data_IF_234801202603
#
_entry.id   IF_234801202603
#
_cell.length_a   1.000
_cell.length_b   1.000
_cell.length_c   1.000
_cell.angle_alpha   90.00
_cell.angle_beta   90.00
_cell.angle_gamma   90.00
#
_symmetry.space_group_name_H-M   'P 1'
#
loop_
_entity.id
_entity.type
_entity.pdbx_description
1 polymer ?
#
# COMPACT_ATOMS: atom_id res chain seq x y z
N UNK A 1 -4.33 -34.05 7.53
CA UNK A 1 -5.08 -32.42 8.42
C UNK A 1 -4.89 -30.87 7.29
N UNK A 2 -4.05 -30.35 6.82
CA UNK A 2 -3.42 -29.90 5.55
C UNK A 2 -3.92 -29.61 4.79
N UNK A 3 -4.36 -31.15 3.93
CA UNK A 3 -4.79 -31.27 3.16
C UNK A 3 -6.63 -30.60 3.14
N UNK A 4 -6.76 -31.55 4.17
CA UNK A 4 -8.71 -31.53 4.46
C UNK A 4 -8.97 -29.93 4.76
N UNK A 5 -7.97 -29.41 5.54
CA UNK A 5 -8.44 -27.84 5.80
C UNK A 5 -8.27 -26.95 4.68
N UNK A 6 -7.19 -27.76 3.54
CA UNK A 6 -7.07 -26.89 2.41
C UNK A 6 -8.50 -27.46 1.34
N UNK A 7 -8.58 -28.40 1.54
CA UNK A 7 -9.87 -28.53 0.56
C UNK A 7 -11.63 -28.19 0.84
N UNK A 8 -11.98 -28.21 2.39
CA UNK A 8 -12.62 -27.70 3.03
C UNK A 8 -12.33 -25.90 2.35
N UNK A 9 -11.19 -25.83 2.47
CA UNK A 9 -11.84 -23.82 2.70
C UNK A 9 -11.79 -23.51 0.80
N UNK A 10 -11.81 -24.07 0.09
CA UNK A 10 -12.47 -24.21 -1.39
C UNK A 10 -13.76 -24.76 -1.51
N UNK A 11 -14.30 -25.63 -0.52
CA UNK A 11 -15.59 -26.63 -1.01
C UNK A 11 -16.76 -25.35 -0.52
N UNK A 12 -15.92 -24.67 1.13
CA UNK A 12 -17.17 -23.85 1.72
C UNK A 12 -16.81 -22.45 1.22
N UNK A 13 -17.82 -22.55 0.10
CA UNK A 13 -17.86 -20.79 -0.66
C UNK A 13 -18.52 -20.14 0.27
N UNK A 14 -18.21 -18.52 0.43
CA UNK A 14 -19.05 -17.40 1.55
C UNK A 14 -19.23 -18.07 2.37
N UNK A 15 -18.14 -18.70 3.50
CA UNK A 15 -17.92 -19.18 4.66
C UNK A 15 -18.19 -17.77 5.30
N UNK A 16 -19.30 -18.23 6.41
CA UNK A 16 -19.41 -16.49 7.57
C UNK A 16 -19.24 -17.87 8.50
N UNK A 17 -18.79 -18.31 8.98
CA UNK A 17 -18.39 -19.02 9.91
C UNK A 17 -17.26 -19.43 10.35
N UNK A 18 -16.72 -19.67 11.65
CA UNK A 18 -15.35 -20.39 11.93
C UNK A 18 -15.34 -22.17 11.46
N UNK A 19 -14.65 -22.65 10.94
CA UNK A 19 -14.64 -23.88 10.83
C UNK A 19 -13.19 -24.32 11.06
N UNK A 20 -12.70 -24.67 12.02
CA UNK A 20 -11.59 -25.30 12.86
C UNK A 20 -11.14 -26.85 13.08
N UNK A 21 -10.25 -27.20 12.56
CA UNK A 21 -9.62 -27.98 12.42
C UNK A 21 -8.83 -28.12 13.24
N UNK A 22 -8.54 -29.41 14.45
CA UNK A 22 -7.55 -29.44 15.13
C UNK A 22 -7.17 -30.86 15.15
N UNK A 23 -6.49 -31.14 16.30
CA UNK A 23 -6.05 -32.83 16.49
C UNK A 23 -5.27 -32.95 17.78
N UNK A 24 -4.34 -33.83 17.95
CA UNK A 24 -3.18 -34.07 18.75
C UNK A 24 -2.35 -35.05 18.28
N UNK A 25 -1.05 -34.97 19.08
CA UNK A 25 -0.16 -36.16 18.23
C UNK A 25 -0.10 -37.30 19.57
N UNK A 26 -0.99 -36.77 20.69
CA UNK A 26 -1.21 -37.83 21.87
C UNK A 26 -2.24 -37.75 22.23
N UNK A 27 -2.97 -39.43 22.03
CA UNK A 27 -4.38 -39.34 22.14
C UNK A 27 -4.93 -38.67 23.52
N UNK A 28 -6.18 -38.22 23.66
CA UNK A 28 -6.85 -37.19 24.60
C UNK A 28 -7.19 -37.80 25.83
N UNK A 29 -7.07 -39.00 26.16
CA UNK A 29 -6.86 -39.75 27.24
C UNK A 29 -5.82 -40.53 27.98
N UNK A 30 -4.60 -40.22 27.40
CA UNK A 30 -3.35 -40.19 27.97
C UNK A 30 -3.18 -38.60 29.10
N UNK A 31 -2.50 -39.37 29.68
CA UNK A 31 -1.97 -38.27 30.88
C UNK A 31 -1.32 -37.18 30.84
N UNK A 32 0.09 -37.29 29.51
CA UNK A 32 0.07 -35.99 29.36
C UNK A 32 0.15 -36.11 27.88
N UNK A 33 -0.73 -35.48 27.10
CA UNK A 33 -1.06 -35.04 25.86
C UNK A 33 -1.08 -33.70 25.54
N UNK A 34 -1.58 -33.34 24.52
CA UNK A 34 -1.83 -31.92 23.76
C UNK A 34 -3.23 -31.38 23.37
N UNK A 35 -3.62 -32.76 23.40
CA UNK A 35 -5.04 -33.20 22.26
C UNK A 35 -5.84 -32.09 23.63
N UNK A 36 -6.12 -32.15 24.89
CA UNK A 36 -6.98 -31.26 25.81
C UNK A 36 -6.50 -29.65 25.50
N UNK A 37 -5.63 -29.12 25.52
CA UNK A 37 -4.91 -27.96 24.91
C UNK A 37 -5.61 -27.39 23.90
N UNK A 38 -5.75 -28.13 22.77
CA UNK A 38 -5.56 -27.91 21.41
C UNK A 38 -7.56 -28.26 20.94
N UNK A 39 -7.92 -28.97 21.91
CA UNK A 39 -9.78 -29.11 21.85
C UNK A 39 -10.32 -27.96 22.49
N UNK A 40 -9.79 -27.54 23.29
CA UNK A 40 -10.20 -26.51 24.30
C UNK A 40 -10.28 -24.92 23.35
N UNK A 41 -8.74 -25.03 22.87
CA UNK A 41 -8.67 -23.58 22.12
C UNK A 41 -9.07 -23.71 21.36
N UNK A 42 -9.11 -24.42 20.10
CA UNK A 42 -10.44 -24.84 19.15
C UNK A 42 -11.95 -24.40 19.26
N UNK A 43 -12.22 -25.07 20.79
CA UNK A 43 -13.82 -24.65 20.83
C UNK A 43 -14.15 -23.31 21.54
N UNK A 44 -12.80 -22.62 22.44
CA UNK A 44 -12.66 -20.89 22.48
C UNK A 44 -12.97 -20.07 21.62
N UNK A 45 -11.89 -20.56 20.37
CA UNK A 45 -11.72 -19.54 19.36
C UNK A 45 -12.42 -19.42 18.24
N UNK A 46 -13.54 -21.27 18.55
CA UNK A 46 -15.02 -20.88 16.90
C UNK A 46 -16.34 -20.23 18.13
N UNK A 47 -16.17 -20.17 19.22
CA UNK A 47 -17.39 -19.91 20.08
C UNK A 47 -17.79 -18.37 20.27
N UNK A 48 -15.91 -17.40 20.70
CA UNK A 48 -15.80 -16.24 20.68
C UNK A 48 -15.59 -15.55 20.07
N UNK A 49 -15.43 -16.02 18.38
CA UNK A 49 -14.38 -15.52 17.53
C UNK A 49 -15.13 -15.43 16.39
N UNK A 50 -16.01 -14.37 15.78
CA UNK A 50 -15.89 -14.48 14.37
C UNK A 50 -14.88 -14.12 13.28
N UNK A 51 -14.26 -15.75 13.16
CA UNK A 51 -13.37 -15.94 11.87
C UNK A 51 -13.54 -16.66 10.60
N UNK A 52 -14.18 -15.76 9.99
CA UNK A 52 -15.01 -17.03 8.72
C UNK A 52 -14.15 -17.25 8.14
N UNK A 53 -13.79 -18.39 8.59
CA UNK A 53 -12.51 -19.18 7.59
C UNK A 53 -12.30 -20.68 8.25
N UNK A 54 -11.83 -21.33 6.49
CA UNK A 54 -11.30 -22.46 7.61
C UNK A 54 -10.35 -22.49 8.38
N UNK A 55 -9.81 -22.84 9.48
CA UNK A 55 -8.72 -22.80 10.10
C UNK A 55 -8.21 -24.03 10.57
N UNK A 56 -6.66 -24.09 11.06
CA UNK A 56 -6.34 -24.94 11.47
C UNK A 56 -5.48 -24.76 13.02
N UNK A 57 -5.86 -25.22 14.64
CA UNK A 57 -5.56 -24.16 15.65
C UNK A 57 -4.76 -26.03 16.02
N UNK A 58 -3.59 -25.53 16.80
CA UNK A 58 -2.36 -26.08 17.14
C UNK A 58 -0.78 -25.35 17.73
N UNK A 59 -0.63 -25.52 19.50
CA UNK A 59 0.03 -25.17 19.89
C UNK A 59 -0.11 -23.98 19.96
N UNK A 60 -1.56 -23.35 20.45
CA UNK A 60 -2.17 -22.25 20.80
C UNK A 60 -1.71 -21.09 19.39
N UNK A 61 -1.50 -21.52 18.42
CA UNK A 61 -1.74 -20.88 17.18
C UNK A 61 -3.10 -21.40 16.29
N UNK A 62 -3.30 -20.48 16.14
CA UNK A 62 -5.12 -20.48 14.97
C UNK A 62 -3.98 -20.59 13.55
N UNK A 63 -3.80 -21.36 12.66
CA UNK A 63 -3.20 -20.76 10.91
C UNK A 63 -4.20 -20.72 10.19
N UNK A 64 -4.82 -20.22 9.14
CA UNK A 64 -5.57 -20.48 7.99
C UNK A 64 -5.50 -21.59 7.56
N UNK A 65 -6.24 -22.82 7.43
CA UNK A 65 -6.27 -23.69 6.93
C UNK A 65 -5.82 -23.89 5.69
N UNK A 66 -5.91 -23.22 4.50
CA UNK A 66 -4.80 -23.45 3.31
C UNK A 66 -3.80 -22.95 3.06
N UNK A 67 -3.27 -22.38 4.21
CA UNK A 67 -1.40 -21.63 4.55
C UNK A 67 -0.93 -22.95 5.07
N UNK A 68 -1.61 -24.11 5.88
CA UNK A 68 -0.45 -24.94 6.61
C UNK A 68 -0.65 -26.29 6.26
N UNK A 69 0.88 -26.63 6.70
CA UNK A 69 1.53 -27.58 6.80
C UNK A 69 2.20 -28.44 7.42
N UNK A 70 2.12 -29.84 7.60
CA UNK A 70 2.98 -30.55 8.63
C UNK A 70 4.38 -30.86 8.27
N UNK A 71 5.02 -30.03 9.45
CA UNK A 71 6.87 -29.83 9.52
C UNK A 71 7.38 -30.90 10.65
N UNK A 72 6.70 -31.16 11.39
CA UNK A 72 6.87 -32.17 12.08
C UNK A 72 5.96 -33.52 12.81
N UNK A 73 6.78 -34.57 13.04
CA UNK A 73 5.52 -35.91 13.62
C UNK A 73 5.73 -36.04 14.83
N UNK A 74 6.93 -35.52 15.40
CA UNK A 74 6.97 -35.91 16.92
C UNK A 74 6.33 -34.74 17.75
N UNK A 75 7.13 -33.76 17.50
CA UNK A 75 6.56 -32.35 18.27
C UNK A 75 5.23 -31.79 18.35
N UNK A 76 4.83 -31.26 19.25
CA UNK A 76 3.63 -31.01 19.62
C UNK A 76 3.60 -29.35 18.25
N UNK A 77 4.38 -28.59 18.02
CA UNK A 77 4.75 -28.28 17.49
C UNK A 77 4.47 -29.02 15.77
N UNK A 78 3.70 -29.05 15.26
CA UNK A 78 3.61 -30.33 14.27
C UNK A 78 3.50 -29.45 12.93
N UNK A 79 2.34 -28.28 13.00
CA UNK A 79 2.21 -27.82 11.94
C UNK A 79 2.68 -26.36 12.09
N UNK A 80 2.71 -25.73 10.49
CA UNK A 80 3.19 -24.56 10.24
C UNK A 80 2.38 -23.83 9.48
N UNK A 81 2.66 -22.13 9.26
CA UNK A 81 2.36 -21.51 7.97
C UNK A 81 3.28 -20.50 7.43
N UNK A 82 3.66 -21.17 6.86
CA UNK A 82 5.64 -20.59 5.99
C UNK A 82 5.53 -19.72 5.64
N UNK A 83 3.81 -19.39 4.91
CA UNK A 83 3.99 -17.90 3.88
C UNK A 83 3.17 -17.00 4.34
N UNK A 84 2.34 -17.10 5.54
CA UNK A 84 1.43 -16.38 6.35
C UNK A 84 1.41 -16.79 7.93
N UNK A 85 1.63 -15.37 8.47
CA UNK A 85 1.48 -15.30 10.04
C UNK A 85 0.12 -16.00 10.77
N UNK A 86 0.01 -16.40 11.63
CA UNK A 86 -0.94 -16.75 12.36
C UNK A 86 -2.52 -16.01 12.45
N UNK A 87 -3.53 -16.18 11.74
CA UNK A 87 -4.50 -15.69 12.60
C UNK A 87 -4.50 -15.33 13.50
N UNK A 88 -4.51 -16.03 14.90
CA UNK A 88 -4.24 -15.41 16.01
C UNK A 88 -3.28 -16.23 16.63
N UNK A 89 -2.88 -15.85 17.88
CA UNK A 89 -1.93 -16.55 18.92
C UNK A 89 -2.84 -16.79 20.51
N UNK A 90 -2.75 -17.26 21.19
CA UNK A 90 -3.34 -17.81 22.26
C UNK A 90 -1.74 -17.90 23.31
N UNK A 91 -1.99 -16.60 24.68
CA UNK A 91 -1.47 -16.53 25.42
C UNK A 91 -2.12 -16.38 26.76
N UNK A 92 -1.53 -15.29 27.61
CA UNK A 92 -2.45 -14.37 28.75
C UNK A 92 -3.24 -13.73 27.98
N UNK A 93 -3.20 -13.29 26.94
CA UNK A 93 -4.14 -12.63 26.43
C UNK A 93 -3.92 -13.38 24.83
N UNK A 94 -5.06 -13.23 23.99
CA UNK A 94 -5.45 -13.97 22.52
C UNK A 94 -5.05 -12.80 21.54
N UNK A 95 -4.21 -12.83 20.88
CA UNK A 95 -3.83 -11.73 19.73
C UNK A 95 -4.69 -12.76 18.05
N UNK A 96 -5.27 -11.52 17.76
CA UNK A 96 -5.45 -11.79 16.54
C UNK A 96 -5.50 -11.01 15.22
N UNK A 97 -4.57 -11.55 14.25
CA UNK A 97 -4.16 -10.61 13.27
C UNK A 97 -5.74 -10.41 12.54
N UNK A 98 -6.35 -9.01 12.90
CA UNK A 98 -7.56 -8.68 12.13
C UNK A 98 -7.53 -8.07 11.09
N UNK A 99 -6.66 -7.40 10.20
CA UNK A 99 -5.92 -7.58 8.76
C UNK A 99 -5.72 -8.80 8.17
N UNK A 100 -5.71 -9.66 8.62
CA UNK A 100 -5.33 -11.34 7.86
C UNK A 100 -6.53 -11.57 7.62
N UNK A 101 -7.60 -11.76 8.36
CA UNK A 101 -9.07 -12.32 8.54
C UNK A 101 -9.61 -11.70 7.58
N UNK A 102 -10.12 -12.49 6.77
CA UNK A 102 -11.06 -12.39 5.49
C UNK A 102 -12.08 -11.86 6.17
N UNK A 103 -13.06 -10.81 5.26
CA UNK A 103 -14.15 -10.33 5.76
C UNK A 103 -15.61 -10.98 5.18
N UNK A 104 -16.43 -11.48 6.32
CA UNK A 104 -17.90 -12.13 5.91
C UNK A 104 -18.53 -11.44 5.14
N UNK A 105 -18.95 -11.68 3.53
CA UNK A 105 -20.13 -11.03 3.00
C UNK A 105 -21.43 -10.99 3.71
N UNK A 106 -22.01 -10.49 3.87
CA UNK A 106 -23.45 -10.65 4.45
C UNK A 106 -24.16 -10.83 3.37
N UNK A 107 -24.18 -10.59 2.41
CA UNK A 107 -25.10 -10.68 1.39
C UNK A 107 -24.96 -12.35 0.43
N UNK A 108 -23.74 -12.56 0.60
CA UNK A 108 -23.99 -14.09 -0.30
C UNK A 108 -23.89 -15.40 1.17
N UNK A 109 -25.04 -16.52 0.12
CA UNK A 109 -24.87 -17.63 1.08
C UNK A 109 -24.14 -18.58 0.76
N UNK A 110 -23.70 -19.56 1.77
CA UNK A 110 -22.79 -20.62 2.02
C UNK A 110 -23.43 -21.69 1.03
N UNK A 111 -22.30 -21.80 0.20
CA UNK A 111 -22.46 -22.56 -1.11
C UNK A 111 -21.54 -23.74 -0.71
N UNK A 112 -21.70 -24.93 -0.48
CA UNK A 112 -21.06 -26.20 -0.40
C UNK A 112 -20.74 -26.57 -1.92
N UNK A 113 -19.61 -26.52 -2.40
CA UNK A 113 -19.30 -27.30 -4.17
C UNK A 113 -18.54 -28.65 -3.81
N UNK A 114 -19.47 -29.44 -4.42
CA UNK A 114 -18.86 -30.86 -4.16
C UNK A 114 -18.25 -31.18 -5.60
N UNK A 115 -18.28 -30.77 -6.10
CA UNK A 115 -17.87 -30.50 -7.60
C UNK A 115 -16.50 -30.52 -8.09
N UNK A 116 -15.70 -31.36 -7.16
CA UNK A 116 -14.23 -31.42 -7.30
C UNK A 116 -13.73 -32.71 -7.77
N UNK A 117 -12.65 -32.33 -8.66
CA UNK A 117 -11.95 -33.15 -10.27
C UNK A 117 -11.43 -33.95 -8.93
N UNK A 118 -11.24 -34.98 -9.41
CA UNK A 118 -10.53 -36.34 -8.89
C UNK A 118 -9.48 -36.95 -9.60
N UNK A 119 -9.70 -36.67 -10.81
CA UNK A 119 -8.22 -36.68 -11.97
C UNK A 119 -7.05 -36.00 -11.74
N UNK A 120 -6.75 -35.48 -10.44
CA UNK A 120 -5.71 -34.75 -10.10
C UNK A 120 -4.26 -35.01 -9.09
N UNK A 121 -3.39 -34.98 -9.64
CA UNK A 121 -1.69 -35.13 -9.25
C UNK A 121 -0.96 -34.43 -8.54
N UNK A 122 0.36 -35.02 -7.57
CA UNK A 122 0.86 -34.40 -7.39
C UNK A 122 2.52 -34.89 -7.37
N UNK A 123 3.26 -34.55 -8.69
CA UNK A 123 4.95 -34.58 -9.07
C UNK A 123 5.60 -33.61 -8.44
N UNK A 124 6.36 -34.51 -7.73
CA UNK A 124 7.56 -33.70 -7.13
C UNK A 124 8.83 -33.98 -7.91
N UNK A 125 9.34 -33.27 -8.38
CA UNK A 125 10.71 -33.35 -9.09
C UNK A 125 11.73 -33.87 -8.72
N UNK A 126 12.74 -34.45 -8.99
CA UNK A 126 13.76 -35.19 -8.35
C UNK A 126 15.36 -34.44 -9.26
N UNK A 127 16.71 -34.73 -9.17
CA UNK A 127 17.60 -34.75 -9.68
C UNK A 127 17.70 -35.58 -10.89
N UNK A 128 17.56 -35.56 -12.39
CA UNK A 128 17.69 -36.38 -12.85
C UNK A 128 16.16 -37.58 -13.55
N UNK A 129 15.23 -37.05 -12.74
CA UNK A 129 13.86 -37.67 -12.92
C UNK A 129 13.84 -37.82 -14.77
N UNK A 130 13.79 -39.16 -15.05
CA UNK A 130 13.64 -39.29 -16.37
C UNK A 130 12.47 -39.00 -17.44
N UNK A 131 12.48 -38.51 -18.60
CA UNK A 131 11.23 -37.79 -19.56
C UNK A 131 10.18 -39.34 -19.15
N UNK A 132 10.44 -40.01 -19.38
CA UNK A 132 9.55 -41.53 -19.48
C UNK A 132 9.16 -41.74 -18.42
N UNK A 133 9.29 -41.34 -17.38
CA UNK A 133 8.66 -41.91 -15.94
C UNK A 133 7.85 -40.31 -15.73
N UNK A 134 8.10 -39.04 -16.38
CA UNK A 134 7.25 -37.88 -16.40
C UNK A 134 6.33 -38.17 -17.21
N UNK A 135 6.08 -39.05 -18.72
CA UNK A 135 5.53 -39.34 -19.62
C UNK A 135 4.14 -40.50 -18.86
N UNK A 136 5.02 -40.81 -18.45
CA UNK A 136 4.14 -42.29 -17.93
C UNK A 136 3.40 -41.66 -16.33
N UNK A 137 3.45 -40.94 -15.84
CA UNK A 137 2.75 -39.92 -14.62
C UNK A 137 2.02 -39.11 -15.40
N UNK A 138 1.82 -38.65 -16.32
CA UNK A 138 1.06 -37.45 -17.02
C UNK A 138 0.07 -38.15 -17.99
N UNK A 139 -0.10 -39.41 -18.11
CA UNK A 139 -1.04 -40.10 -18.78
C UNK A 139 -2.46 -40.00 -18.63
N UNK A 140 -3.22 -39.70 -19.39
CA UNK A 140 -4.49 -39.73 -19.11
C UNK A 140 -5.37 -41.14 -18.10
N UNK A 141 -6.55 -40.81 -16.89
CA UNK A 141 -7.11 -39.58 -17.29
C UNK A 141 -6.78 -38.44 -16.38
N UNK A 142 -5.53 -38.04 -16.19
CA UNK A 142 -4.87 -37.16 -15.41
C UNK A 142 -5.03 -35.60 -15.90
N UNK A 143 -6.04 -34.77 -15.25
CA UNK A 143 -6.66 -33.38 -15.49
C UNK A 143 -6.10 -32.20 -15.42
N UNK A 144 -4.98 -32.76 -14.07
CA UNK A 144 -4.61 -31.45 -13.48
C UNK A 144 -3.46 -31.76 -12.47
N UNK A 145 -2.17 -32.01 -12.67
CA UNK A 145 -1.02 -31.83 -11.71
C UNK A 145 -0.20 -30.85 -10.67
N UNK A 146 -0.01 -30.60 -9.46
CA UNK A 146 0.70 -30.13 -9.10
C UNK A 146 2.16 -30.38 -8.99
N UNK A 147 3.50 -29.84 -9.95
CA UNK A 147 4.80 -29.74 -9.93
C UNK A 147 4.76 -28.98 -8.97
N UNK A 148 5.76 -29.84 -8.01
CA UNK A 148 7.17 -29.30 -7.30
C UNK A 148 8.47 -29.51 -7.48
N UNK A 149 9.16 -27.94 -7.72
CA UNK A 149 10.25 -27.64 -8.45
C UNK A 149 11.43 -27.03 -7.42
N UNK A 150 12.18 -26.60 -7.88
CA UNK A 150 13.40 -26.25 -7.07
C UNK A 150 13.68 -25.08 -6.52
N UNK A 151 14.20 -24.84 -5.62
CA UNK A 151 14.52 -22.87 -5.65
C UNK A 151 12.89 -21.69 -5.32
N UNK A 152 13.57 -21.02 -6.24
CA UNK A 152 11.99 -19.92 -6.75
C UNK A 152 11.42 -20.91 -7.80
N UNK A 153 11.36 -21.86 -8.22
CA UNK A 153 10.12 -22.69 -9.08
C UNK A 153 10.60 -23.01 -10.18
N UNK A 154 11.98 -23.70 -10.04
CA UNK A 154 13.22 -23.94 -11.46
C UNK A 154 12.76 -25.38 -11.90
N UNK A 155 12.47 -25.84 -12.58
CA UNK A 155 12.26 -26.81 -13.87
C UNK A 155 13.12 -27.61 -14.25
N UNK A 156 13.00 -28.61 -15.10
CA UNK A 156 14.11 -29.03 -16.03
C UNK A 156 14.10 -28.28 -17.17
N UNK A 157 15.48 -28.16 -17.48
CA UNK A 157 15.81 -27.37 -18.68
C UNK A 157 16.23 -28.30 -20.00
N UNK A 158 16.30 -29.95 -19.28
CA UNK A 158 16.35 -30.88 -20.49
C UNK A 158 15.40 -30.80 -21.59
N UNK A 159 15.49 -30.98 -22.76
CA UNK A 159 14.45 -30.42 -23.58
C UNK A 159 13.67 -31.44 -24.17
N UNK A 160 13.53 -32.78 -23.83
CA UNK A 160 13.19 -34.29 -23.74
C UNK A 160 11.83 -34.44 -22.68
N UNK A 161 12.20 -33.65 -21.57
CA UNK A 161 11.24 -33.73 -20.09
C UNK A 161 10.59 -32.63 -20.85
N UNK A 162 10.75 -31.15 -21.19
CA UNK A 162 10.10 -30.15 -21.40
C UNK A 162 9.14 -30.45 -22.48
N UNK A 163 9.14 -31.15 -23.29
CA UNK A 163 8.55 -31.67 -24.62
C UNK A 163 7.23 -32.73 -23.85
N UNK A 164 7.48 -33.28 -22.76
CA UNK A 164 6.81 -34.16 -22.37
C UNK A 164 5.88 -32.85 -21.19
N UNK A 165 6.11 -32.14 -20.77
CA UNK A 165 5.32 -31.14 -20.28
C UNK A 165 4.08 -30.60 -21.63
N UNK A 166 4.84 -29.87 -22.12
CA UNK A 166 4.02 -29.07 -23.67
C UNK A 166 3.28 -30.20 -23.92
N UNK A 167 3.67 -31.33 -24.37
CA UNK A 167 2.28 -32.22 -25.12
C UNK A 167 1.52 -32.67 -23.57
N UNK A 168 1.86 -32.67 -22.31
CA UNK A 168 0.94 -32.77 -21.58
C UNK A 168 -0.45 -31.38 -21.31
N UNK A 169 0.18 -30.25 -22.17
CA UNK A 169 -0.59 -28.73 -21.62
C UNK A 169 -1.61 -29.38 -23.18
N UNK A 170 -0.97 -29.36 -24.19
CA UNK A 170 -1.38 -29.70 -25.65
C UNK A 170 -2.69 -30.73 -25.62
N UNK A 171 -2.91 -31.66 -24.71
CA UNK A 171 -3.47 -32.88 -24.44
C UNK A 171 -4.45 -32.03 -23.46
N UNK A 172 -4.85 -30.63 -23.27
CA UNK A 172 -5.34 -30.47 -21.82
C UNK A 172 -5.26 -30.28 -20.63
N UNK A 173 -4.20 -31.10 -20.22
CA UNK A 173 -3.85 -31.03 -18.65
C UNK A 173 -3.27 -29.85 -18.11
N UNK A 174 -3.72 -29.64 -16.75
CA UNK A 174 -3.25 -28.41 -15.97
C UNK A 174 -1.91 -28.43 -15.49
N UNK A 175 -0.66 -27.72 -15.49
CA UNK A 175 0.43 -28.28 -14.87
C UNK A 175 0.73 -26.76 -13.58
N UNK A 176 0.46 -26.61 -12.46
CA UNK A 176 0.79 -25.79 -11.65
C UNK A 176 1.99 -26.06 -10.81
N UNK A 177 2.94 -24.97 -11.00
CA UNK A 177 3.97 -25.24 -10.16
C UNK A 177 4.04 -24.74 -8.85
N UNK A 178 4.72 -25.12 -8.00
CA UNK A 178 5.48 -24.88 -6.83
C UNK A 178 6.74 -25.40 -6.31
N UNK A 179 6.82 -24.70 -5.08
CA UNK A 179 8.19 -24.96 -4.93
C UNK A 179 8.36 -25.67 -3.88
N UNK A 180 9.21 -26.89 -3.87
CA UNK A 180 10.06 -27.94 -2.98
C UNK A 180 9.92 -27.51 -1.58
N UNK A 181 10.43 -25.70 -1.57
CA UNK A 181 10.85 -25.03 -0.14
C UNK A 181 9.88 -25.07 0.69
N UNK A 182 9.81 -25.14 1.96
CA UNK A 182 8.86 -24.93 3.08
C UNK A 182 8.17 -23.56 2.76
N UNK A 183 9.23 -22.46 2.69
CA UNK A 183 9.07 -21.22 2.90
C UNK A 183 9.55 -20.19 1.11
N UNK A 184 9.12 -19.29 0.83
CA UNK A 184 8.99 -18.75 -0.49
C UNK A 184 7.98 -18.68 -1.59
N UNK A 185 8.23 -18.12 -2.53
CA UNK A 185 7.47 -17.91 -4.12
C UNK A 185 7.72 -18.47 -5.17
N UNK A 186 7.09 -18.99 -6.51
CA UNK A 186 7.95 -19.29 -7.70
C UNK A 186 7.85 -18.15 -8.74
N UNK A 187 8.91 -17.71 -8.72
CA UNK A 187 8.96 -16.97 -9.92
C UNK A 187 9.43 -17.41 -11.37
N UNK A 188 9.35 -15.98 -12.16
CA UNK A 188 9.98 -16.34 -13.49
C UNK A 188 11.09 -16.05 -13.61
N UNK A 189 12.47 -15.24 -12.60
CA UNK A 189 13.28 -14.71 -12.85
C UNK A 189 14.62 -14.88 -13.14
N UNK A 190 14.36 -16.41 -13.86
CA UNK A 190 15.47 -16.87 -14.41
C UNK A 190 14.97 -17.59 -15.80
N UNK A 191 16.02 -18.53 -16.56
CA UNK A 191 15.60 -18.91 -17.45
C UNK A 191 14.76 -20.65 -17.71
N UNK A 192 15.01 -21.03 -16.21
CA UNK A 192 14.00 -22.38 -16.52
C UNK A 192 13.10 -21.89 -15.66
N UNK A 193 12.25 -21.02 -15.10
CA UNK A 193 10.85 -20.13 -14.36
C UNK A 193 10.08 -19.84 -16.15
N UNK A 194 11.00 -19.41 -16.90
CA UNK A 194 10.55 -18.53 -18.49
C UNK A 194 10.15 -19.79 -19.51
N UNK A 195 11.54 -20.92 -19.42
CA UNK A 195 10.61 -22.20 -19.97
C UNK A 195 9.72 -22.81 -19.73
N UNK A 196 9.27 -22.86 -18.27
CA UNK A 196 8.05 -23.49 -17.90
C UNK A 196 7.37 -22.82 -18.15
N UNK A 197 7.36 -21.33 -18.00
CA UNK A 197 5.78 -20.82 -18.51
C UNK A 197 5.37 -20.73 -19.87
N UNK A 198 6.82 -20.93 -20.64
CA UNK A 198 6.20 -21.05 -22.05
C UNK A 198 5.73 -23.00 -22.68
N UNK A 199 5.72 -23.83 -21.83
CA UNK A 199 5.71 -25.17 -21.63
C UNK A 199 4.08 -24.74 -21.04
N UNK A 200 3.47 -23.54 -21.10
CA UNK A 200 2.10 -23.75 -20.31
C UNK A 200 1.89 -23.69 -18.55
N UNK A 201 2.63 -24.15 -18.22
CA UNK A 201 2.74 -23.91 -16.79
C UNK A 201 2.28 -22.65 -15.89
N UNK A 202 1.44 -23.07 -15.08
CA UNK A 202 0.99 -21.95 -14.21
C UNK A 202 2.25 -21.77 -12.88
N UNK A 203 2.37 -20.64 -12.46
CA UNK A 203 3.30 -20.08 -11.07
C UNK A 203 1.93 -20.79 -10.00
N UNK A 204 2.61 -21.28 -8.74
CA UNK A 204 1.82 -21.46 -7.75
C UNK A 204 2.18 -20.40 -6.80
N UNK A 205 3.56 -19.59 -7.05
CA UNK A 205 3.27 -18.66 -6.54
C UNK A 205 3.93 -19.05 -4.84
N UNK A 206 3.38 -18.34 -3.29
CA UNK A 206 3.53 -19.05 -2.25
C UNK A 206 2.89 -20.06 -1.93
N UNK A 207 1.84 -20.66 -2.23
CA UNK A 207 0.82 -21.37 -2.20
C UNK A 207 1.76 -22.62 -1.80
N UNK A 208 1.02 -23.77 -0.57
CA UNK A 208 1.26 -24.66 -0.25
C UNK A 208 0.85 -26.08 -1.26
N UNK A 209 1.88 -26.93 -1.39
CA UNK A 209 1.05 -28.08 -2.30
C UNK A 209 0.08 -28.52 -1.85
N UNK A 210 -0.47 -28.46 -0.92
CA UNK A 210 -1.76 -29.14 -0.51
C UNK A 210 -3.06 -27.49 -0.94
N UNK A 211 -2.88 -26.74 -0.53
CA UNK A 211 -3.36 -25.62 -1.00
C UNK A 211 -3.58 -25.73 -2.34
N UNK A 212 -2.83 -25.91 -3.83
CA UNK A 212 -2.40 -26.07 -4.28
C UNK A 212 -3.02 -27.02 -4.91
N UNK A 213 -3.03 -28.07 -4.43
CA UNK A 213 -3.86 -29.23 -5.41
C UNK A 213 -5.30 -29.15 -4.41
N UNK A 214 -5.46 -29.06 -3.58
CA UNK A 214 -6.82 -28.53 -3.35
C UNK A 214 -7.86 -27.91 -4.62
N UNK A 215 -6.87 -26.70 -4.70
CA UNK A 215 -7.40 -24.99 -5.74
C UNK A 215 -7.57 -25.96 -7.35
N UNK A 216 -6.78 -27.05 -7.52
CA UNK A 216 -6.72 -27.66 -8.82
C UNK A 216 -7.90 -28.16 -8.92
N UNK A 217 -8.06 -29.13 -8.07
CA UNK A 217 -9.27 -29.74 -7.71
C UNK A 217 -10.41 -28.96 -7.65
N UNK A 218 -10.67 -27.93 -7.17
CA UNK A 218 -11.88 -27.08 -7.01
C UNK A 218 -12.04 -26.32 -8.27
N UNK A 219 -10.88 -25.66 -9.01
CA UNK A 219 -10.80 -25.39 -10.54
C UNK A 219 -11.24 -25.82 -11.67
N UNK A 220 -10.66 -27.12 -11.79
CA UNK A 220 -10.67 -27.78 -12.62
C UNK A 220 -12.51 -29.22 -12.19
N UNK A 221 -13.19 -28.66 -11.20
CA UNK A 221 -14.09 -29.95 -10.73
C UNK A 221 -15.82 -28.00 -11.28
N UNK A 222 -15.34 -27.07 -11.01
CA UNK A 222 -15.89 -26.16 -11.98
C UNK A 222 -16.88 -26.44 -13.15
N UNK A 223 -18.00 -26.46 -13.24
CA UNK A 223 -19.09 -26.23 -14.59
C UNK A 223 -18.61 -24.80 -15.73
N UNK A 224 -18.53 -25.64 -16.76
CA UNK A 224 -19.24 -23.85 -17.88
C UNK A 224 -17.57 -23.53 -17.73
N UNK A 225 -16.73 -23.62 -17.24
CA UNK A 225 -15.44 -22.97 -17.70
C UNK A 225 -14.63 -23.69 -18.84
N UNK A 226 -13.82 -22.34 -19.85
CA UNK A 226 -13.07 -22.89 -20.79
C UNK A 226 -11.36 -22.94 -20.19
N UNK A 227 -10.76 -23.93 -20.79
CA UNK A 227 -9.39 -24.27 -19.98
C UNK A 227 -8.32 -22.48 -19.85
N UNK A 228 -9.07 -21.56 -20.44
CA UNK A 228 -8.23 -20.54 -20.20
C UNK A 228 -8.72 -19.55 -18.88
N UNK A 229 -10.08 -19.95 -18.89
CA UNK A 229 -10.84 -19.29 -17.39
C UNK A 229 -10.08 -19.56 -16.44
N UNK A 230 -10.21 -21.36 -16.50
CA UNK A 230 -9.71 -22.21 -15.40
C UNK A 230 -8.03 -21.86 -15.19
N UNK A 231 -7.29 -21.32 -15.90
CA UNK A 231 -5.70 -20.86 -16.13
C UNK A 231 -5.56 -19.39 -14.85
N UNK A 232 -6.78 -18.62 -15.56
CA UNK A 232 -6.59 -17.33 -14.87
C UNK A 232 -7.37 -17.35 -13.33
N UNK A 233 -8.32 -18.65 -12.79
CA UNK A 233 -8.93 -18.70 -11.51
C UNK A 233 -7.59 -19.42 -10.19
N UNK A 234 -6.75 -20.10 -11.57
CA UNK A 234 -5.73 -20.78 -10.55
C UNK A 234 -4.27 -19.54 -10.39
N UNK A 235 -4.51 -19.00 -11.16
CA UNK A 235 -3.42 -17.92 -10.71
C UNK A 235 -3.98 -16.56 -9.83
N UNK A 236 -5.30 -16.73 -9.40
CA UNK A 236 -5.90 -15.71 -8.50
C UNK A 236 -6.15 -15.70 -6.68
N UNK A 237 -5.91 -15.31 -5.75
CA UNK A 237 -6.35 -15.18 -4.79
C UNK A 237 -7.87 -15.68 -4.54
N UNK A 238 -8.19 -17.18 -4.49
CA UNK A 238 -9.71 -17.34 -3.82
C UNK A 238 -10.15 -17.54 -2.51
N UNK A 239 -9.09 -17.73 -1.71
CA UNK A 239 -9.76 -17.79 -0.24
C UNK A 239 -8.56 -17.88 0.60
N UNK A 240 -7.73 -17.52 0.06
CA UNK A 240 -5.98 -16.19 1.30
C UNK A 240 -4.96 -17.24 1.12
N UNK A 241 -4.86 -18.14 0.18
CA UNK A 241 -4.07 -19.15 -0.25
C UNK A 241 -3.02 -18.86 -0.55
N UNK A 242 -3.18 -17.82 -1.55
CA UNK A 242 -1.68 -17.01 -2.37
C UNK A 242 -1.71 -15.88 -1.91
N UNK A 243 -0.38 -15.36 -1.96
CA UNK A 243 0.15 -13.94 -2.25
C UNK A 243 0.70 -13.45 -3.51
N UNK A 244 -0.26 -12.87 -3.88
CA UNK A 244 0.25 -12.02 -5.31
C UNK A 244 1.41 -11.64 -5.17
N UNK A 245 2.38 -11.50 -5.83
CA UNK A 245 3.76 -10.47 -6.00
C UNK A 245 3.00 -9.00 -6.25
N UNK A 246 3.41 -8.08 -5.29
CA UNK A 246 3.42 -6.95 -5.69
C UNK A 246 3.30 -6.51 -6.84
N UNK A 247 2.43 -6.06 -7.76
CA UNK A 247 2.79 -5.62 -9.20
C UNK A 247 3.61 -4.64 -9.03
N UNK A 248 5.00 -4.88 -8.90
CA UNK A 248 6.53 -3.48 -9.34
C UNK A 248 6.03 -2.88 -10.42
N UNK A 249 5.08 -2.25 -10.55
CA UNK A 249 5.36 -1.09 -11.27
C UNK A 249 6.44 -0.11 -10.10
N UNK A 250 7.35 -0.21 -11.15
CA UNK A 250 8.90 0.65 -11.24
C UNK A 250 8.97 1.91 -9.85
N UNK A 251 8.27 1.44 -8.73
CA UNK A 251 8.35 2.50 -7.83
C UNK A 251 9.99 2.40 -6.75
N UNK A 252 10.99 2.02 -7.08
CA UNK A 252 12.04 2.36 -6.23
C UNK A 252 11.83 3.49 -4.75
N UNK A 253 12.01 3.42 -3.81
CA UNK A 253 12.30 3.72 -2.61
C UNK A 253 10.85 4.93 -1.99
N UNK A 254 10.57 4.29 -1.41
CA UNK A 254 9.69 5.30 -0.32
C UNK A 254 9.73 4.66 1.10
N UNK A 255 11.03 5.40 1.51
CA UNK A 255 11.14 5.29 2.83
C UNK A 255 10.18 6.28 3.49
N UNK A 256 9.26 5.85 4.55
CA UNK A 256 8.90 7.13 5.87
C UNK A 256 7.72 7.93 5.73
N UNK A 257 6.55 7.33 5.74
CA UNK A 257 5.58 8.28 6.87
C UNK A 257 4.37 6.97 7.09
N UNK A 258 3.99 7.43 7.79
CA UNK A 258 2.74 6.19 8.50
C UNK A 258 1.49 6.97 7.32
N UNK A 259 1.58 8.07 6.78
CA UNK A 259 1.00 8.85 5.89
C UNK A 259 0.94 8.42 4.79
N UNK A 260 1.92 7.79 3.83
CA UNK A 260 2.44 6.94 2.56
C UNK A 260 1.58 5.55 3.14
N UNK A 261 1.48 4.78 3.89
CA UNK A 261 0.92 3.97 4.06
C UNK A 261 -0.25 3.89 3.74
N UNK A 262 -0.67 4.73 4.64
CA UNK A 262 -2.77 5.44 4.60
C UNK A 262 -3.33 5.54 3.06
N UNK A 263 -2.41 6.44 2.38
CA UNK A 263 -2.33 6.52 1.35
C UNK A 263 -2.21 5.26 -0.15
N UNK A 264 -1.23 4.69 0.43
CA UNK A 264 -1.03 3.24 0.03
C UNK A 264 -2.35 1.96 0.10
N UNK A 265 -2.78 2.29 1.19
CA UNK A 265 -4.17 1.31 1.49
C UNK A 265 -5.21 1.91 0.89
N UNK A 266 -5.53 3.25 0.69
CA UNK A 266 -6.53 3.81 0.26
C UNK A 266 -6.45 3.27 -1.76
N UNK A 267 -5.56 3.49 -1.95
CA UNK A 267 -5.04 3.25 -3.69
C UNK A 267 -5.30 1.63 -3.80
N UNK A 268 -5.51 0.46 -2.55
CA UNK A 268 -5.62 -0.52 -2.47
C UNK A 268 -7.29 -1.18 -2.65
N UNK A 269 -7.97 -0.01 -2.13
CA UNK A 269 -9.57 -0.33 -2.20
C UNK A 269 -10.31 -0.89 -3.58
N UNK A 270 -10.82 -2.05 -3.29
CA UNK A 270 -11.52 -2.24 -5.09
C UNK A 270 -12.30 -1.59 -5.37
N UNK A 271 -12.73 -1.41 -6.87
CA UNK A 271 -13.76 -0.48 -7.16
C UNK A 271 -15.05 -1.17 -6.93
N UNK A 272 -15.64 -0.79 -5.37
CA UNK A 272 -17.24 -0.76 -4.79
C UNK A 272 -17.40 0.77 -4.61
N UNK A 273 -18.85 0.74 -5.06
CA UNK A 273 -19.13 2.14 -4.16
C UNK A 273 -19.43 2.86 -3.08
N UNK A 274 -19.00 1.74 -2.34
CA UNK A 274 -18.95 1.99 -0.91
C UNK A 274 -17.40 2.34 -0.46
N UNK A 275 -16.38 1.55 -1.26
CA UNK A 275 -14.94 2.08 -1.60
C UNK A 275 -14.60 3.50 -2.33
N UNK A 276 -16.01 3.67 -2.80
CA UNK A 276 -15.36 5.40 -3.29
C UNK A 276 -16.07 6.22 -2.38
N UNK A 277 -16.99 6.08 -1.61
CA UNK A 277 -17.52 7.37 -1.12
C UNK A 277 -16.69 7.61 0.24
N UNK A 278 -16.18 6.24 0.60
CA UNK A 278 -15.09 6.39 1.81
C UNK A 278 -14.08 7.42 1.12
N UNK A 279 -13.40 6.47 0.16
CA UNK A 279 -12.12 7.72 -0.86
C UNK A 279 -12.62 9.22 -0.98
N UNK A 280 -13.47 9.29 -1.37
CA UNK A 280 -14.02 11.00 -1.35
C UNK A 280 -13.83 11.15 0.12
N UNK A 281 -14.27 10.80 1.21
CA UNK A 281 -14.99 11.14 2.07
C UNK A 281 -13.06 11.47 2.92
N UNK A 282 -12.26 10.56 2.55
CA UNK A 282 -10.58 10.51 3.33
C UNK A 282 -9.68 11.64 2.56
N UNK A 283 -9.58 11.47 1.46
CA UNK A 283 -9.17 11.95 0.24
C UNK A 283 -8.93 13.61 0.52
N UNK A 284 -9.59 14.29 1.02
CA UNK A 284 -9.39 16.03 1.29
C UNK A 284 -7.96 15.84 2.58
N UNK A 285 -8.76 15.10 3.94
CA UNK A 285 -8.16 14.70 5.04
C UNK A 285 -6.64 14.42 5.19
N UNK A 286 -6.13 13.69 3.84
CA UNK A 286 -5.22 13.27 3.84
C UNK A 286 -4.24 13.66 2.97
N UNK A 287 -4.63 14.64 1.84
CA UNK A 287 -4.12 15.67 1.62
C UNK A 287 -3.66 16.67 1.96
N UNK A 288 -4.24 17.31 2.76
CA UNK A 288 -3.93 18.64 3.87
C UNK A 288 -3.04 17.58 4.88
N UNK A 289 -3.12 16.53 5.30
CA UNK A 289 -1.51 15.99 5.83
C UNK A 289 -0.89 16.03 5.40
N UNK A 290 -0.68 15.24 4.21
CA UNK A 290 0.36 15.48 3.03
C UNK A 290 0.89 16.83 3.10
N UNK A 291 0.44 17.88 2.14
CA UNK A 291 0.51 19.19 2.27
C UNK A 291 1.13 19.78 3.55
N UNK A 292 1.04 19.26 4.80
CA UNK A 292 1.53 19.80 5.92
C UNK A 292 2.82 19.34 6.38
N UNK A 293 2.99 17.84 5.78
CA UNK A 293 4.31 17.09 6.52
C UNK A 293 5.12 17.76 5.45
N UNK A 294 4.81 18.58 4.10
CA UNK A 294 5.76 18.27 2.86
C UNK A 294 5.56 17.27 1.65
N UNK A 295 5.55 15.98 2.02
CA UNK A 295 5.16 14.82 1.44
C UNK A 295 4.63 14.91 -0.10
N UNK A 296 5.57 15.50 -0.78
CA UNK A 296 5.26 15.47 -2.19
C UNK A 296 4.68 14.51 -3.09
N UNK A 297 4.99 13.10 -2.74
CA UNK A 297 4.93 12.05 -3.37
C UNK A 297 4.02 11.67 -2.74
N UNK A 298 3.27 11.29 -1.57
CA UNK A 298 2.19 11.53 -1.24
C UNK A 298 0.76 12.40 -1.64
N UNK A 299 1.24 13.51 -1.97
CA UNK A 299 0.24 14.11 -2.82
C UNK A 299 0.11 13.93 -4.19
N UNK A 300 1.57 13.86 -5.15
CA UNK A 300 0.75 13.02 -6.41
C UNK A 300 0.56 11.79 -6.40
N UNK A 301 0.23 11.08 -5.44
CA UNK A 301 -0.15 9.57 -5.76
C UNK A 301 -1.79 9.77 -5.44
N UNK A 302 -2.02 10.84 -4.49
CA UNK A 302 -3.30 11.15 -4.21
C UNK A 302 -4.17 12.10 -5.32
N UNK A 303 -2.85 12.61 -6.62
CA UNK A 303 -4.26 13.25 -7.11
C UNK A 303 -4.37 12.34 -8.65
N UNK A 304 -3.47 11.06 -8.84
CA UNK A 304 -3.73 10.33 -9.61
C UNK A 304 -4.97 9.59 -9.41
N UNK A 305 -5.50 9.48 -8.05
CA UNK A 305 -6.83 9.07 -7.66
C UNK A 305 -7.73 9.78 -8.57
N UNK A 306 -7.86 11.32 -8.71
CA UNK A 306 -9.17 11.70 -9.41
C UNK A 306 -8.99 12.91 -8.66
N UNK A 307 -8.28 13.47 -7.43
CA UNK A 307 -8.63 14.54 -6.88
C UNK A 307 -8.15 15.46 -7.11
N UNK A 308 -9.20 16.74 -7.42
CA UNK A 308 -9.21 18.20 -7.46
C UNK A 308 -8.54 18.44 -6.60
N UNK A 309 -7.52 19.28 -6.83
CA UNK A 309 -6.24 19.86 -5.82
C UNK A 309 -6.78 21.27 -5.14
N UNK A 310 -8.05 21.59 -5.67
CA UNK A 310 -8.62 22.84 -5.29
C UNK A 310 -9.54 21.87 -3.94
N UNK A 311 -9.23 21.61 -2.96
CA UNK A 311 -10.14 20.79 -1.71
C UNK A 311 -9.76 22.10 -0.57
N UNK A 312 -10.87 22.41 0.05
CA UNK A 312 -11.08 23.12 0.86
C UNK A 312 -11.57 22.12 2.15
N UNK A 313 -11.01 22.36 3.15
CA UNK A 313 -11.49 21.54 4.44
C UNK A 313 -12.21 22.22 5.08
N UNK A 314 -13.39 21.88 6.35
CA UNK A 314 -14.54 22.54 6.55
C UNK A 314 -14.60 24.59 7.34
N UNK A 315 -13.17 24.18 7.14
CA UNK A 315 -12.27 25.58 7.96
C UNK A 315 -11.77 26.82 7.01
N UNK A 316 -12.38 25.89 5.73
CA UNK A 316 -11.38 27.28 4.23
C UNK A 316 -10.09 27.03 3.84
N UNK A 317 -9.32 26.14 4.50
CA UNK A 317 -7.95 25.18 4.15
C UNK A 317 -7.60 24.76 3.09
N UNK A 318 -7.04 25.91 2.12
CA UNK A 318 -6.48 24.84 0.82
C UNK A 318 -5.08 24.63 0.70
N UNK A 319 -4.66 23.79 0.22
CA UNK A 319 -3.72 23.00 0.67
C UNK A 319 -2.34 23.71 0.14
N UNK A 320 -2.17 24.89 -0.67
CA UNK A 320 -1.45 25.84 -0.87
C UNK A 320 -1.34 26.60 0.25
N UNK A 321 -2.09 26.81 0.70
CA UNK A 321 -2.63 27.55 2.53
C UNK A 321 -1.29 27.05 3.36
N UNK A 322 -1.54 25.31 3.50
CA UNK A 322 -1.14 24.74 4.40
C UNK A 322 0.33 25.06 3.93
N UNK A 323 0.74 24.31 2.43
CA UNK A 323 2.18 24.26 2.30
C UNK A 323 3.00 25.49 2.59
N UNK A 324 2.49 26.91 2.34
CA UNK A 324 2.86 27.90 2.26
C UNK A 324 2.89 28.16 3.61
N UNK A 325 2.18 28.25 4.70
CA UNK A 325 2.37 28.39 6.62
C UNK A 325 3.53 27.62 6.69
N UNK A 326 3.75 26.01 6.06
CA UNK A 326 5.24 25.25 6.71
C UNK A 326 6.36 25.36 6.02
N UNK A 327 6.62 26.19 5.01
CA UNK A 327 7.51 26.30 4.09
C UNK A 327 7.63 25.52 3.02
N UNK A 328 6.77 24.24 2.38
CA UNK A 328 7.10 23.44 1.84
C UNK A 328 7.51 23.64 0.31
N UNK A 329 8.41 24.28 -0.23
CA UNK A 329 8.73 25.20 -1.30
C UNK A 329 8.02 23.98 -2.89
N UNK A 330 8.55 23.10 -2.41
CA UNK A 330 8.51 21.51 -3.27
C UNK A 330 7.04 21.36 -3.65
N UNK A 331 6.11 21.19 -2.55
CA UNK A 331 4.59 21.40 -2.72
C UNK A 331 3.74 22.64 -2.81
N UNK A 332 4.35 23.97 -2.87
CA UNK A 332 3.83 25.24 -3.08
C UNK A 332 3.84 24.74 -4.69
N UNK A 333 4.98 24.41 -4.97
CA UNK A 333 5.57 24.40 -6.52
C UNK A 333 4.81 23.89 -7.29
N UNK A 334 4.74 22.18 -7.01
CA UNK A 334 3.33 21.21 -7.72
C UNK A 334 2.61 21.84 -7.74
N UNK A 335 1.52 22.46 -6.65
CA UNK A 335 0.22 23.52 -6.95
C UNK A 335 0.13 24.33 -7.48
N UNK A 336 0.85 25.11 -7.99
CA UNK A 336 1.04 26.20 -8.76
C UNK A 336 1.16 25.70 -10.06
N UNK A 337 1.56 24.80 -10.70
CA UNK A 337 1.76 24.52 -11.80
C UNK A 337 0.33 23.87 -12.17
N UNK A 338 -0.52 23.18 -11.06
CA UNK A 338 -1.93 23.12 -11.49
C UNK A 338 -2.90 23.81 -11.48
N UNK A 339 -2.50 25.10 -11.12
CA UNK A 339 -3.79 25.73 -11.55
C UNK A 339 -4.64 26.33 -10.31
N UNK A 340 -4.05 26.47 -8.78
CA UNK A 340 -4.48 26.76 -7.51
C UNK A 340 -4.56 27.91 -7.77
N UNK A 341 -5.82 28.29 -7.35
CA UNK A 341 -5.86 29.76 -6.67
C UNK A 341 -4.87 31.05 -5.80
N UNK A 342 -3.80 31.27 -6.24
CA UNK A 342 -2.63 31.76 -5.58
C UNK A 342 -2.83 32.71 -4.41
N UNK A 343 -4.67 33.23 -4.53
CA UNK A 343 -5.14 33.94 -3.44
C UNK A 343 -6.17 33.77 -2.79
N UNK A 344 -6.15 32.74 -2.50
CA UNK A 344 -7.28 31.92 -2.37
C UNK A 344 -7.21 32.12 -0.41
N UNK A 345 -8.10 32.76 0.24
CA UNK A 345 -8.43 33.07 1.73
C UNK A 345 -8.86 32.70 2.43
N UNK A 346 -8.77 32.52 4.09
CA UNK A 346 -9.36 31.96 4.91
C UNK A 346 -10.41 32.75 5.59
N UNK A 347 -11.24 32.17 6.86
CA UNK A 347 -11.90 32.79 7.47
C UNK A 347 -11.79 33.80 8.23
N UNK A 348 -9.75 33.94 8.20
CA UNK A 348 -9.15 34.94 8.77
C UNK A 348 -8.96 35.98 7.89
N UNK A 349 -9.42 35.93 6.53
CA UNK A 349 -8.85 36.70 5.24
C UNK A 349 -7.46 36.59 4.85
N UNK A 350 -6.59 35.97 5.52
CA UNK A 350 -5.08 35.36 5.28
C UNK A 350 -4.91 35.16 4.03
N UNK A 351 -4.10 35.18 3.16
CA UNK A 351 -3.41 34.92 2.00
C UNK A 351 -2.23 33.71 2.72
N UNK A 352 -2.29 33.07 1.57
CA UNK A 352 -0.89 32.07 1.58
C UNK A 352 0.33 32.76 1.62
N UNK A 353 0.25 34.22 0.78
CA UNK A 353 1.42 35.09 0.84
C UNK A 353 2.06 35.07 2.45
N UNK A 354 0.78 36.22 2.85
CA UNK A 354 1.20 36.53 3.97
C UNK A 354 1.80 35.15 4.86
N UNK A 355 0.82 34.13 5.28
CA UNK A 355 1.93 33.38 5.77
C UNK A 355 2.82 32.52 5.50
N UNK A 356 3.32 32.61 4.60
CA UNK A 356 5.02 32.14 3.91
C UNK A 356 5.63 33.47 4.64
N UNK A 357 5.39 34.75 4.40
CA UNK A 357 6.00 36.18 5.45
C UNK A 357 5.72 35.50 7.05
N UNK A 358 4.99 35.68 7.32
CA UNK A 358 4.84 35.65 8.99
C UNK A 358 5.57 34.28 9.37
N UNK A 359 5.84 33.07 8.58
CA UNK A 359 6.51 31.78 8.65
C UNK A 359 8.12 31.90 8.27
N UNK A 360 8.61 33.04 7.83
CA UNK A 360 9.72 33.31 7.40
C UNK A 360 10.35 32.48 6.12
N UNK A 361 9.47 31.77 5.27
CA UNK A 361 9.54 31.25 4.61
C UNK A 361 9.95 31.71 2.74
N UNK A 362 11.41 32.90 2.82
CA UNK A 362 11.89 32.80 1.42
C UNK A 362 11.06 32.23 0.37
N UNK A 363 11.95 31.04 0.24
CA UNK A 363 11.42 30.36 -1.16
C UNK A 363 10.30 30.04 -1.13
N UNK A 364 9.24 30.16 -0.60
CA UNK A 364 7.87 30.07 -0.69
C UNK A 364 7.05 31.34 -1.30
N UNK A 365 7.79 32.73 -0.61
CA UNK A 365 7.00 33.78 -0.67
C UNK A 365 7.69 34.38 -2.68
N UNK A 366 8.98 33.79 -2.71
CA UNK A 366 9.42 33.78 -4.09
C UNK A 366 8.45 33.38 -5.25
N UNK A 367 8.08 31.79 -4.52
CA UNK A 367 7.45 30.85 -5.90
C UNK A 367 5.70 31.61 -5.73
N UNK A 368 5.29 32.34 -4.81
CA UNK A 368 3.95 33.05 -4.64
C UNK A 368 4.07 33.82 -5.86
N UNK A 369 4.78 35.14 -5.08
CA UNK A 369 5.02 36.35 -6.11
C UNK A 369 5.28 36.17 -7.30
N UNK A 370 6.34 35.35 -8.04
CA UNK A 370 6.08 34.33 -9.81
C UNK A 370 4.95 34.36 -10.34
N UNK A 371 3.95 33.68 -9.11
CA UNK A 371 2.94 32.98 -9.87
C UNK A 371 1.74 34.34 -9.68
N UNK A 372 2.27 35.22 -9.12
CA UNK A 372 0.97 36.50 -9.46
C UNK A 372 0.82 36.78 -8.12
N UNK A 373 1.09 36.08 -6.61
CA UNK A 373 0.11 36.63 -4.91
C UNK A 373 0.88 37.78 -4.85
N UNK A 374 -0.31 38.74 -4.44
CA UNK A 374 -0.40 40.16 -3.65
C UNK A 374 -0.82 40.14 -2.54
N UNK A 375 -0.41 41.07 -1.33
CA UNK A 375 -0.66 41.32 -0.16
C UNK A 375 -1.94 42.26 -0.49
N UNK A 376 -2.77 42.21 0.62
CA UNK A 376 -4.20 43.03 0.33
C UNK A 376 -4.09 44.56 1.18
N UNK A 377 -4.74 45.16 1.24
CA UNK A 377 -4.77 46.37 1.84
C UNK A 377 -4.59 46.68 3.40
N UNK A 378 -5.83 44.98 3.64
CA UNK A 378 -5.93 44.79 5.22
C UNK A 378 -4.73 44.41 5.77
N UNK A 379 -3.92 43.46 4.68
CA UNK A 379 -3.13 42.92 5.15
C UNK A 379 -1.67 43.56 5.44
N UNK A 380 -1.49 44.92 5.04
CA UNK A 380 -0.67 45.47 5.44
C UNK A 380 -1.01 47.22 5.64
N UNK A 381 -2.59 46.82 6.75
CA UNK A 381 -2.52 47.56 7.70
C UNK A 381 -1.65 47.88 8.97
N UNK A 382 -0.72 46.79 9.48
CA UNK A 382 -0.16 46.81 10.29
C UNK A 382 1.53 46.07 9.42
N UNK A 383 1.74 46.62 8.45
CA UNK A 383 2.92 46.18 8.03
C UNK A 383 4.39 47.16 8.09
N UNK A 384 3.36 48.50 8.49
CA UNK A 384 4.93 49.03 9.21
C UNK A 384 5.13 49.05 10.59
N UNK A 385 4.24 48.81 11.76
CA UNK A 385 4.56 48.09 12.82
C UNK A 385 5.35 47.32 12.86
N UNK A 386 5.07 46.28 11.98
CA UNK A 386 5.93 44.78 12.34
C UNK A 386 7.31 45.18 11.30
N UNK A 387 7.04 46.21 10.54
CA UNK A 387 8.94 46.14 9.90
C UNK A 387 9.72 46.73 10.88
N UNK A 388 9.31 47.95 11.50
CA UNK A 388 9.61 48.55 12.87
C UNK A 388 9.82 47.60 13.93
N UNK A 389 9.12 46.76 14.17
CA UNK A 389 9.60 45.88 15.18
C UNK A 389 11.33 44.84 14.69
N UNK A 390 11.02 44.69 13.69
CA UNK A 390 11.78 43.47 12.64
C UNK A 390 13.40 44.89 12.72
N UNK A 391 13.40 45.87 12.33
CA UNK A 391 14.35 47.01 12.57
C UNK A 391 14.93 46.75 13.89
N UNK A 392 14.23 47.28 15.24
CA UNK A 392 14.65 47.20 16.57
C UNK A 392 15.45 45.22 16.25
N UNK A 393 15.16 44.78 16.43
CA UNK A 393 15.74 43.24 16.34
C UNK A 393 16.70 42.71 15.74
N UNK A 394 17.27 43.76 14.36
CA UNK A 394 17.97 43.68 13.73
C UNK A 394 17.38 42.67 12.43
N UNK A 395 16.34 42.04 12.21
CA UNK A 395 15.93 40.97 11.45
C UNK A 395 15.64 41.09 10.19
N UNK A 396 16.78 40.88 9.70
CA UNK A 396 17.63 41.73 8.28
C UNK A 396 17.03 40.22 7.48
N UNK A 397 16.38 38.99 7.90
CA UNK A 397 15.93 38.20 6.86
C UNK A 397 14.16 38.57 6.71
N UNK A 398 13.69 38.66 8.29
CA UNK A 398 12.02 39.33 8.18
C UNK A 398 12.09 40.64 7.36
N UNK A 399 13.05 41.43 7.32
CA UNK A 399 12.51 42.62 6.50
C UNK A 399 13.08 42.24 5.03
N UNK A 400 13.62 41.28 4.42
CA UNK A 400 13.68 40.69 3.10
C UNK A 400 12.87 39.98 2.56
N UNK A 401 12.46 39.07 3.49
CA UNK A 401 10.95 38.61 2.78
C UNK A 401 9.97 39.29 2.79
N UNK A 402 9.26 40.33 3.39
CA UNK A 402 8.44 41.61 3.61
C UNK A 402 8.60 42.34 2.32
N UNK A 403 10.00 42.72 2.29
CA UNK A 403 10.32 43.51 0.80
C UNK A 403 9.85 42.38 -0.57
N UNK A 404 10.40 41.03 -0.46
CA UNK A 404 9.86 40.08 -1.65
C UNK A 404 8.54 39.71 -1.74
N UNK A 405 7.55 40.14 -0.68
CA UNK A 405 6.16 39.91 -0.74
C UNK A 405 5.67 41.09 -1.27
N UNK A 406 6.56 42.13 -1.48
CA UNK A 406 5.91 43.12 -2.15
C UNK A 406 5.24 44.33 -0.87
N UNK A 407 5.79 44.29 0.63
CA UNK A 407 5.17 45.35 1.33
C UNK A 407 6.51 46.77 0.74
N UNK A 408 6.45 47.77 1.14
CA UNK A 408 6.74 48.81 1.28
C UNK A 408 7.69 49.23 2.47
N UNK A 409 8.67 49.19 2.36
CA UNK A 409 9.82 49.19 3.54
C UNK A 409 9.91 50.66 4.16
N UNK A 410 9.30 51.41 3.44
CA UNK A 410 9.26 53.14 4.13
C UNK A 410 8.21 53.07 4.74
N UNK A 411 7.14 51.88 4.97
CA UNK A 411 5.76 52.38 5.53
C UNK A 411 5.92 52.61 6.98
N UNK A 412 5.16 53.83 7.72
CA UNK A 412 5.11 54.56 9.15
C UNK A 412 4.65 52.98 10.24
N UNK A 413 4.89 52.89 11.11
CA UNK A 413 4.58 52.43 11.72
C UNK A 413 3.40 53.53 13.01
N UNK A 414 2.88 52.53 13.81
CA UNK A 414 1.56 53.30 14.53
C UNK A 414 2.40 54.49 15.34
N UNK A 415 3.52 54.83 15.54
CA UNK A 415 4.54 56.49 16.14
C UNK A 415 4.68 56.99 15.56
N UNK A 416 4.38 57.05 13.52
CA UNK A 416 4.78 57.71 12.20
C UNK A 416 6.14 57.13 12.46
N UNK A 417 6.99 56.51 12.86
CA UNK A 417 8.52 55.92 12.58
C UNK A 417 8.34 54.89 11.33
N UNK A 418 9.32 55.22 10.41
CA UNK A 418 9.44 53.79 9.64
C UNK A 418 10.53 52.91 10.30
N UNK A 419 10.87 51.72 9.72
CA UNK A 419 11.77 50.94 10.38
C UNK A 419 13.51 51.84 9.91
N UNK A 420 13.48 52.38 9.04
CA UNK A 420 15.13 53.04 8.64
C UNK A 420 14.75 53.64 10.06
N UNK A 421 14.25 54.36 10.31
CA UNK A 421 14.05 55.68 11.92
C UNK A 421 14.80 55.00 12.74
N UNK A 422 14.26 53.46 13.23
CA UNK A 422 14.08 53.20 14.07
C UNK A 422 16.11 52.22 14.21
N UNK A 423 16.51 51.98 13.21
CA UNK A 423 17.99 51.19 12.92
C UNK A 423 18.66 51.97 13.23
N UNK A 424 18.78 53.22 12.23
CA UNK A 424 19.71 54.34 12.44
C UNK A 424 19.62 54.93 14.24
N UNK A 425 18.59 54.83 14.81
CA UNK A 425 18.70 55.22 15.93
C UNK A 425 19.24 54.10 16.81
N UNK A 426 18.89 52.67 16.45
CA UNK A 426 19.74 51.71 17.73
C UNK A 426 21.26 51.55 16.93
N UNK A 427 21.97 51.95 15.99
CA UNK A 427 23.16 52.22 15.30
C UNK A 427 23.25 50.84 14.61
N UNK A 428 22.89 50.19 13.96
CA UNK A 428 23.10 49.03 13.35
C UNK A 428 23.23 49.23 11.78
N UNK A 429 24.52 49.25 11.12
CA UNK A 429 24.90 49.91 9.95
C UNK A 429 24.48 48.80 8.71
N UNK A 430 24.67 47.22 9.14
CA UNK A 430 24.19 46.00 8.73
C UNK A 430 22.58 46.03 8.04
N UNK A 431 22.23 46.71 8.67
CA UNK A 431 20.90 46.71 8.28
C UNK A 431 20.33 48.08 7.76
N UNK A 432 20.74 49.11 8.09
CA UNK A 432 20.66 50.62 7.41
C UNK A 432 21.50 50.13 5.77
N UNK A 433 22.43 49.57 5.60
CA UNK A 433 22.51 49.43 4.03
C UNK A 433 21.68 48.63 3.25
N UNK A 434 21.23 47.03 4.20
CA UNK A 434 20.20 46.82 3.48
C UNK A 434 19.16 47.09 3.42
N UNK A 435 18.56 48.21 3.78
CA UNK A 435 17.07 48.79 3.52
C UNK A 435 17.17 49.85 2.55
N UNK A 436 18.47 50.58 2.67
CA UNK A 436 18.53 51.46 1.50
C UNK A 436 19.29 51.00 0.03
N UNK A 437 19.75 49.17 0.15
CA UNK A 437 20.09 48.96 -0.95
C UNK A 437 18.69 48.22 -1.52
N UNK A 438 17.73 47.86 -1.00
CA UNK A 438 16.33 47.21 -0.89
C UNK A 438 15.73 48.42 -1.32
N UNK A 439 15.18 49.53 -0.94
CA UNK A 439 14.86 50.42 -1.26
C UNK A 439 15.52 51.13 -2.69
N UNK A 440 16.56 51.48 -3.00
CA UNK A 440 16.90 51.59 -4.15
C UNK A 440 16.46 50.95 -5.40
N UNK A 441 16.13 49.48 -5.23
CA UNK A 441 15.88 48.17 -6.09
C UNK A 441 14.11 48.22 -6.78
N UNK A 442 13.69 49.11 -5.88
CA UNK A 442 11.76 49.80 -6.01
C UNK A 442 11.79 49.86 -7.00
N UNK A 443 12.82 50.98 -7.99
CA UNK A 443 12.71 51.32 -9.23
C UNK A 443 12.94 50.78 -10.56
N UNK A 444 13.38 49.45 -10.37
CA UNK A 444 13.42 48.74 -11.69
C UNK A 444 12.89 47.44 -11.86
N UNK A 445 12.22 47.20 -10.92
CA UNK A 445 10.88 46.29 -10.62
C UNK A 445 9.54 46.62 -11.55
N UNK A 446 9.42 47.83 -11.72
CA UNK A 446 8.07 48.57 -12.09
C UNK A 446 8.03 47.91 -14.01
N UNK A 447 8.99 47.17 -14.64
CA UNK A 447 9.01 46.73 -15.89
C UNK A 447 8.65 45.37 -15.83
N UNK A 448 7.56 45.04 -15.54
CA UNK A 448 7.39 43.31 -15.52
C UNK A 448 7.67 42.72 -16.75
N UNK A 449 7.72 41.57 -16.59
CA UNK A 449 8.53 40.72 -17.81
C UNK A 449 7.01 40.23 -18.98
N UNK A 450 7.30 39.93 -20.33
CA UNK A 450 6.23 39.87 -21.03
C UNK A 450 5.40 38.45 -20.45
N UNK A 451 4.36 38.14 -20.91
CA UNK A 451 3.27 37.04 -20.82
C UNK A 451 3.97 35.91 -21.42
N UNK A 452 4.55 34.76 -20.66
CA UNK A 452 4.56 33.07 -21.73
C UNK A 452 3.11 33.25 -22.36
N UNK A 453 2.95 32.80 -23.25
CA UNK A 453 1.86 31.96 -24.11
C UNK A 453 1.80 30.90 -23.72
N UNK A 454 -0.23 30.49 -23.65
CA UNK A 454 -0.75 29.13 -22.76
C UNK A 454 -1.22 28.87 -22.07
N UNK A 455 -2.40 29.65 -21.88
CA UNK A 455 -3.26 29.14 -20.87
C UNK A 455 -4.92 28.93 -21.54
#
# INVERSE_FOLDING_TARGET
MAFAASVLSFMLENLQKPVILTGAQVPIHALWNDGRENLLGALLMAGQYIIPEVCLFFQNQLFRGNRATKVDNRRFAAFCSPNLPPLATVGVDITINRELVRKASSKDRLVVCSCMERDVGLLRLFPGIPASLVRAFLQPPLKGVVMETFGSGNGPTKPDLLQELQAAAERGLVIVNCTHCLQGTVTSDYASGTALAGAGVISGFDMTSEAALAKLSYVLGQPGLSLDDRKKLLAQDLRGEMTLPAVDECWSSLQGSTLSRAVSWLLRLSISQEAEALRDALIPSLALAAAHSGDLEALQALEELGSGLSLEDPIGQTLLRVAAQRGHAGVVAMLLQRGVDVNARDQDGLSPLLLAVRGRHRGVTGLLRAAGACLSPQELEDAGTELCRLASRADSEGLRVWWQAGADLGQPGYDGRSALHIVEAAGNPEVTDLLQSLEGAVGAQARGPEVLPGV
#
